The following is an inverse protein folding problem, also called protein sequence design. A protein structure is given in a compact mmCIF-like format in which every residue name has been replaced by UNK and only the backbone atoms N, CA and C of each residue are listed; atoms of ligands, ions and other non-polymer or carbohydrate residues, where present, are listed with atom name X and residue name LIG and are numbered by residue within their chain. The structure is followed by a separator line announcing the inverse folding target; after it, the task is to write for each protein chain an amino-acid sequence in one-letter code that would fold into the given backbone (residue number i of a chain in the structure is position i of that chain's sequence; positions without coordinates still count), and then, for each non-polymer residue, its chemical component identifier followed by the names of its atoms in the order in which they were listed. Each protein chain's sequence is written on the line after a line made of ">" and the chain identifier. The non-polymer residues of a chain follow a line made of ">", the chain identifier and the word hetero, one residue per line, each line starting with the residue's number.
data_IF_658572096508
#
_entry.id   IF_658572096508
#
_cell.length_a   1.000
_cell.length_b   1.000
_cell.length_c   1.000
_cell.angle_alpha   90.00
_cell.angle_beta   90.00
_cell.angle_gamma   90.00
#
_symmetry.space_group_name_H-M   'P 1'
#
loop_
_entity.id
_entity.type
_entity.pdbx_description
1 polymer ?
#
# COMPACT_ATOMS: atom_id res chain seq x y z
N UNK A 1 8.89 6.14 -10.60
CA UNK A 1 8.01 5.51 -11.22
C UNK A 1 7.83 6.60 -12.10
N UNK A 2 7.14 6.39 -13.45
CA UNK A 2 6.69 7.33 -14.56
C UNK A 2 5.23 7.82 -13.91
N UNK A 3 4.86 8.53 -14.75
CA UNK A 3 3.37 9.70 -14.27
C UNK A 3 2.25 8.17 -13.89
N UNK A 4 2.23 7.79 -15.41
CA UNK A 4 1.02 7.08 -15.87
C UNK A 4 1.09 5.49 -14.51
N UNK A 5 2.08 5.00 -14.68
CA UNK A 5 2.23 4.32 -13.48
C UNK A 5 2.04 4.79 -12.08
N UNK A 6 2.71 6.06 -11.47
CA UNK A 6 2.25 6.40 -10.61
C UNK A 6 0.67 6.41 -10.44
N UNK A 7 0.12 6.55 -10.90
CA UNK A 7 -1.67 7.26 -10.74
C UNK A 7 -2.27 5.45 -10.79
N UNK A 8 -1.51 4.44 -11.57
CA UNK A 8 -2.38 3.16 -11.76
C UNK A 8 -1.68 2.45 -10.15
N UNK A 9 -0.40 2.71 -9.61
CA UNK A 9 -0.08 2.20 -8.15
C UNK A 9 -1.18 3.12 -7.24
N UNK A 10 -1.32 4.72 -7.45
CA UNK A 10 -2.57 5.02 -6.51
C UNK A 10 -4.00 3.94 -6.22
N UNK A 11 -4.04 3.90 -7.57
CA UNK A 11 -5.59 4.10 -7.87
C UNK A 11 -5.47 2.27 -7.21
N UNK A 12 -4.27 1.04 -7.67
CA UNK A 12 -5.11 0.22 -6.61
C UNK A 12 -4.51 0.27 -5.06
N UNK A 13 -3.28 1.23 -4.66
CA UNK A 13 -3.44 1.48 -3.22
C UNK A 13 -4.94 1.81 -2.74
N UNK A 14 -5.50 2.88 -3.21
CA UNK A 14 -7.26 3.50 -3.40
C UNK A 14 -7.91 2.01 -2.65
N UNK A 15 -8.04 1.67 -3.90
CA UNK A 15 -9.08 0.49 -3.82
C UNK A 15 -8.62 -0.44 -2.94
N UNK A 16 -7.23 -1.00 -3.09
CA UNK A 16 -7.08 -2.17 -1.99
C UNK A 16 -7.70 -1.62 -0.55
N UNK A 17 -6.91 -0.19 -0.48
CA UNK A 17 -7.20 0.35 1.10
C UNK A 17 -8.51 0.22 1.61
N UNK A 18 -9.53 0.68 0.75
CA UNK A 18 -10.73 0.73 0.74
C UNK A 18 -11.34 -1.25 1.24
N UNK A 19 -10.97 -2.39 0.86
CA UNK A 19 -11.17 -3.52 1.17
C UNK A 19 -9.81 -3.59 2.54
N UNK A 20 -9.22 -3.18 3.01
CA UNK A 20 -8.19 -3.27 3.55
C UNK A 20 -9.00 -2.65 4.79
N UNK A 21 -9.37 -1.57 5.19
CA UNK A 21 -9.69 -0.63 5.95
C UNK A 21 -10.70 -1.46 7.27
N UNK A 22 -11.58 -2.54 6.85
CA UNK A 22 -12.26 -2.92 8.05
C UNK A 22 -11.48 -4.17 8.60
N UNK A 23 -10.06 -4.69 7.86
CA UNK A 23 -9.75 -5.40 8.15
C UNK A 23 -8.40 -5.34 9.07
N UNK A 24 -8.08 -4.31 9.09
CA UNK A 24 -7.36 -3.81 9.90
C UNK A 24 -7.51 -3.67 11.66
N UNK A 25 -6.73 -3.85 12.69
CA UNK A 25 -6.97 -4.13 13.76
C UNK A 25 -6.66 -2.46 14.52
N UNK A 26 -7.78 -2.60 15.11
CA UNK A 26 -7.24 -0.93 16.11
C UNK A 26 -5.93 -0.89 16.76
N UNK A 27 -4.91 0.02 16.81
CA UNK A 27 -4.24 0.18 17.68
C UNK A 27 -4.32 0.73 18.95
N UNK A 28 -3.13 1.49 20.35
CA UNK A 28 -3.06 1.99 20.63
C UNK A 28 -3.18 3.63 20.26
N UNK A 29 -2.26 3.37 19.52
CA UNK A 29 -1.79 5.22 18.68
C UNK A 29 -2.73 5.22 17.67
N UNK A 30 -4.24 4.50 17.48
CA UNK A 30 -5.06 4.94 16.64
C UNK A 30 -6.38 3.88 17.04
N UNK A 31 -7.00 4.36 18.23
CA UNK A 31 -7.98 4.04 18.37
C UNK A 31 -9.12 4.01 17.48
N UNK A 32 -9.48 5.33 16.35
CA UNK A 32 -10.49 4.65 15.69
C UNK A 32 -10.41 3.84 14.08
N UNK A 33 -9.26 3.55 14.53
CA UNK A 33 -8.84 2.42 13.13
C UNK A 33 -7.28 2.95 12.60
N UNK A 34 -6.55 1.68 11.85
CA UNK A 34 -5.43 2.67 11.07
C UNK A 34 -5.48 2.95 9.53
N UNK A 35 -5.07 4.14 9.08
CA UNK A 35 -5.60 4.43 7.92
C UNK A 35 -4.63 2.92 6.75
N UNK A 36 -5.47 2.56 6.14
CA UNK A 36 -5.67 2.06 5.30
C UNK A 36 -4.30 2.23 4.41
N UNK A 37 -4.62 3.47 3.60
CA UNK A 37 -4.37 4.16 2.34
C UNK A 37 -2.60 4.20 2.69
N UNK A 38 -2.43 4.81 4.13
CA UNK A 38 -1.25 4.98 4.54
C UNK A 38 -0.19 3.87 5.29
N UNK A 39 -1.22 2.63 5.36
CA UNK A 39 -0.54 1.79 5.59
C UNK A 39 0.20 0.59 4.95
N UNK A 40 -0.81 0.54 3.66
CA UNK A 40 -0.10 0.03 2.32
C UNK A 40 1.50 1.16 2.04
N UNK A 41 1.31 2.12 2.10
CA UNK A 41 2.27 2.91 1.21
C UNK A 41 3.22 2.87 2.31
N UNK A 42 3.26 3.09 3.65
CA UNK A 42 4.62 2.80 4.22
C UNK A 42 4.84 1.54 4.61
N UNK A 43 3.72 0.12 4.29
CA UNK A 43 4.73 -0.71 3.94
C UNK A 43 5.46 -1.32 2.90
N UNK A 44 5.13 -0.36 1.57
CA UNK A 44 5.97 -0.35 0.52
C UNK A 44 7.41 0.54 0.69
N UNK A 45 7.22 1.43 0.87
CA UNK A 45 8.38 1.97 1.60
C UNK A 45 9.10 0.85 2.52
N UNK A 46 8.67 0.10 3.36
CA UNK A 46 9.90 -0.19 4.14
C UNK A 46 10.50 -1.51 3.71
N UNK A 47 9.75 -1.98 2.68
CA UNK A 47 10.02 -3.17 1.54
C UNK A 47 10.87 -2.98 0.62
N UNK A 48 10.70 -2.13 0.05
CA UNK A 48 11.37 -1.44 -1.02
C UNK A 48 12.60 -0.35 -1.04
N UNK A 49 12.53 0.51 0.19
CA UNK A 49 13.28 0.62 0.68
C UNK A 49 13.36 2.37 -0.04
N UNK A 50 12.22 2.67 -0.69
CA UNK A 50 11.41 3.78 -0.95
C UNK A 50 10.33 3.69 -1.55
N UNK A 51 9.94 5.58 -1.55
CA UNK A 51 8.36 5.47 -1.52
C UNK A 51 8.07 4.97 -3.12
N UNK A 52 6.31 4.28 -3.61
CA UNK A 52 6.38 3.78 -4.49
C UNK A 52 6.77 4.74 -5.84
N UNK A 53 6.32 5.66 -5.42
CA UNK A 53 6.79 6.62 -6.47
C UNK A 53 8.27 7.25 -7.21
N UNK A 54 8.86 6.87 -6.05
CA UNK A 54 10.81 6.70 -6.28
C UNK A 54 11.73 5.58 -6.74
N UNK A 55 10.39 4.59 -6.87
CA UNK A 55 11.30 2.81 -7.12
C UNK A 55 10.75 3.79 -8.70
N UNK A 56 12.10 2.49 -9.44
CA UNK A 56 11.77 2.06 -10.71
C UNK A 56 10.73 1.42 -11.50
N UNK A 57 10.49 1.76 -12.43
CA UNK A 57 9.01 1.18 -13.37
C UNK A 57 9.24 -0.05 -13.65
N UNK A 58 10.67 -1.23 -13.75
CA UNK A 58 10.53 -2.34 -13.13
C UNK A 58 10.24 -3.26 -12.53
N UNK A 59 9.74 -2.25 -11.43
CA UNK A 59 9.40 -2.62 -9.59
C UNK A 59 7.64 -2.48 -9.82
N UNK A 60 7.19 -2.24 -11.34
CA UNK A 60 5.75 -2.23 -10.84
C UNK A 60 5.05 -3.39 -10.46
N UNK A 61 4.91 -4.15 -11.66
CA UNK A 61 4.54 -5.29 -11.23
C UNK A 61 4.68 -6.25 -9.92
N UNK A 62 6.03 -6.11 -9.17
CA UNK A 62 6.54 -6.36 -7.85
C UNK A 62 5.72 -5.76 -6.81
N UNK A 63 5.38 -4.96 -6.79
CA UNK A 63 4.33 -3.65 -5.98
C UNK A 63 3.12 -4.28 -6.12
N UNK A 64 2.61 -4.43 -7.37
CA UNK A 64 1.04 -5.12 -7.40
C UNK A 64 1.20 -6.20 -6.10
N UNK A 65 1.55 -6.80 -6.99
CA UNK A 65 1.80 -8.19 -5.96
C UNK A 65 1.68 -8.06 -4.58
N UNK A 66 2.73 -7.11 -4.29
CA UNK A 66 2.80 -7.01 -2.64
C UNK A 66 1.59 -6.10 -2.02
N UNK A 67 1.53 -5.30 -2.98
CA UNK A 67 -0.11 -4.71 -2.41
C UNK A 67 -1.16 -6.12 -2.28
N UNK A 68 -1.81 -7.11 -3.13
CA UNK A 68 -2.41 -7.45 -2.73
C UNK A 68 -1.97 -9.38 -1.99
N UNK A 69 -0.71 -8.66 -1.52
CA UNK A 69 -0.29 -10.26 -0.73
C UNK A 69 -1.00 -8.97 0.94
N UNK A 70 -0.64 -7.64 0.64
CA UNK A 70 -1.14 -7.16 2.18
C UNK A 70 -2.32 -7.20 2.29
N UNK A 71 -3.58 -7.29 1.06
CA UNK A 71 -4.35 -7.40 1.49
C UNK A 71 -4.79 -8.75 2.14
N UNK A 72 -4.69 -10.06 1.74
CA UNK A 72 -4.58 -11.39 2.29
C UNK A 72 -4.20 -11.45 3.38
N UNK A 73 -2.74 -11.13 3.99
CA UNK A 73 -2.38 -10.78 5.20
C UNK A 73 -2.43 -9.13 5.95
N UNK A 74 -3.53 -8.84 6.26
CA UNK A 74 -4.03 -7.26 7.08
C UNK A 74 -3.33 -7.12 7.94
N UNK A 75 -2.71 -8.12 8.88
CA UNK A 75 -1.58 -7.24 10.04
C UNK A 75 -0.16 -8.13 9.74
#
# INVERSE_FOLDING_TARGET
>A
MNETNRKKLWEKIQSTGDKLQPLLKPSQFHPNGRNSYAHIALSIKEKFGKSYKDLSDDKFDEIISYIEHLLRNPN
#
